data_IF_542850195470
#
_entry.id   IF_542850195470
#
_cell.length_a   1.000
_cell.length_b   1.000
_cell.length_c   1.000
_cell.angle_alpha   90.00
_cell.angle_beta   90.00
_cell.angle_gamma   90.00
#
_symmetry.space_group_name_H-M   'P 1'
#
loop_
_entity.id
_entity.type
_entity.pdbx_description
1 polymer ?
#
# COMPACT_ATOMS: atom_id res chain seq x y z
N UNK A 1 13.03 -2.55 12.39
CA UNK A 1 13.35 -1.08 12.32
C UNK A 1 12.13 -0.09 11.42
N UNK A 2 12.28 -0.12 10.05
CA UNK A 2 11.83 0.16 9.02
C UNK A 2 10.54 -0.22 9.15
N UNK A 3 10.29 -1.42 8.91
CA UNK A 3 8.90 -1.83 8.86
C UNK A 3 7.78 -1.67 10.00
N UNK A 4 8.09 -1.43 11.20
CA UNK A 4 7.53 -0.69 11.94
C UNK A 4 7.34 0.46 12.21
N UNK A 5 7.90 1.85 11.05
CA UNK A 5 8.01 2.83 10.50
C UNK A 5 6.60 3.03 9.60
N UNK A 6 6.51 2.17 8.49
CA UNK A 6 5.67 1.72 7.65
C UNK A 6 4.45 1.30 8.44
N UNK A 7 4.27 0.63 9.63
CA UNK A 7 2.84 0.50 10.05
C UNK A 7 2.26 2.04 10.65
N UNK A 8 3.33 2.09 11.37
CA UNK A 8 3.40 3.79 12.54
C UNK A 8 2.29 5.08 11.07
N UNK A 9 2.94 4.46 9.75
CA UNK A 9 2.54 5.52 8.67
C UNK A 9 0.80 4.86 8.48
N UNK A 10 0.36 3.63 8.11
CA UNK A 10 -0.52 3.09 8.16
C UNK A 10 -1.82 3.54 9.18
N UNK A 11 -1.28 3.11 10.39
CA UNK A 11 -2.34 4.08 11.72
C UNK A 11 -2.44 5.13 11.72
N UNK A 12 -1.53 6.02 11.91
CA UNK A 12 -1.69 7.49 11.04
C UNK A 12 -2.81 7.68 10.30
N UNK A 13 -3.11 7.00 9.02
CA UNK A 13 -3.81 7.31 7.81
C UNK A 13 -4.94 6.59 8.34
N UNK A 14 -5.38 5.48 9.14
CA UNK A 14 -6.45 4.82 9.95
C UNK A 14 -7.02 5.71 10.55
N UNK A 15 -6.03 6.40 11.38
CA UNK A 15 -6.96 6.91 12.30
C UNK A 15 -7.45 8.63 12.11
N UNK A 16 -6.97 8.91 10.86
CA UNK A 16 -7.67 10.33 9.61
C UNK A 16 -8.70 9.54 8.84
N UNK A 17 -8.85 8.62 8.91
CA UNK A 17 -9.94 7.82 7.96
C UNK A 17 -11.17 7.72 8.41
N UNK A 18 -11.19 8.21 9.80
CA UNK A 18 -12.22 8.33 10.54
C UNK A 18 -12.92 9.53 10.55
N UNK A 19 -12.03 10.48 10.21
CA UNK A 19 -12.90 11.57 10.37
C UNK A 19 -13.89 12.25 8.62
N UNK A 20 -14.69 13.05 9.33
CA UNK A 20 -15.85 13.43 8.44
C UNK A 20 -15.28 13.99 7.24
N UNK A 21 -14.09 14.45 6.75
CA UNK A 21 -13.45 15.02 5.46
C UNK A 21 -12.08 14.68 5.58
N UNK A 22 -11.98 13.64 4.19
CA UNK A 22 -10.23 13.05 4.56
C UNK A 22 -9.65 13.73 4.31
N UNK A 23 -7.92 14.37 4.96
CA UNK A 23 -6.89 14.86 4.63
C UNK A 23 -6.25 15.07 3.49
N UNK A 24 -6.43 13.90 2.55
CA UNK A 24 -5.51 14.12 1.40
C UNK A 24 -6.88 14.11 0.26
N UNK A 25 -8.15 14.68 0.61
CA UNK A 25 -9.44 14.74 -0.20
C UNK A 25 -8.99 16.08 -0.97
N UNK A 26 -8.94 17.10 -0.23
CA UNK A 26 -8.89 18.52 -0.34
C UNK A 26 -7.37 19.26 -0.13
N UNK A 27 -7.61 20.58 -0.70
CA UNK A 27 -6.18 21.02 -0.72
C UNK A 27 -6.73 22.25 0.54
N UNK A 28 -7.46 22.36 0.79
CA UNK A 28 -8.02 23.76 1.98
C UNK A 28 -6.91 23.57 3.23
N UNK A 29 -5.84 23.04 3.81
CA UNK A 29 -5.30 22.53 4.81
C UNK A 29 -4.23 23.47 4.91
N UNK A 30 -3.45 23.57 5.80
CA UNK A 30 -2.56 24.68 6.65
C UNK A 30 -1.04 23.96 6.05
N UNK A 31 -0.91 22.56 5.49
CA UNK A 31 0.21 22.07 4.76
C UNK A 31 -0.19 22.38 3.46
N UNK A 32 -0.75 22.48 2.66
CA UNK A 32 -1.12 22.57 1.26
C UNK A 32 -0.60 24.13 1.06
N UNK A 33 0.42 23.75 -0.02
CA UNK A 33 1.27 24.78 -1.04
C UNK A 33 0.09 25.10 -2.40
N UNK A 34 0.61 26.47 -2.90
CA UNK A 34 -0.48 26.80 -3.61
C UNK A 34 -0.49 25.96 -5.23
N UNK A 35 0.31 25.19 -5.06
CA UNK A 35 0.29 24.40 -6.44
C UNK A 35 -0.88 23.25 -6.16
N UNK A 36 -1.29 23.20 -5.45
CA UNK A 36 -1.78 21.94 -5.24
C UNK A 36 -3.75 22.18 -5.81
N UNK A 37 -3.17 20.97 -6.43
CA UNK A 37 -4.86 20.74 -7.48
C UNK A 37 -5.55 19.78 -6.47
N UNK A 38 -7.31 20.01 -6.42
CA UNK A 38 -8.32 19.40 -5.81
C UNK A 38 -9.07 18.92 -7.00
N UNK A 39 -9.39 17.92 -7.38
CA UNK A 39 -9.83 16.76 -8.07
C UNK A 39 -11.14 17.42 -8.71
N UNK A 40 -12.10 17.62 -7.10
CA UNK A 40 -13.56 18.74 -7.09
C UNK A 40 -13.47 19.84 -7.68
N UNK A 41 -12.67 20.57 -8.06
CA UNK A 41 -12.92 21.80 -8.33
C UNK A 41 -12.34 22.29 -10.34
N UNK A 42 -12.59 20.98 -11.12
CA UNK A 42 -12.32 21.18 -11.98
C UNK A 42 -14.18 21.20 -12.86
N UNK A 43 -14.93 22.25 -13.12
CA UNK A 43 -15.50 22.39 -14.41
C UNK A 43 -14.75 23.91 -14.96
N UNK A 44 -14.27 24.72 -14.84
CA UNK A 44 -14.26 26.31 -14.99
C UNK A 44 -12.80 26.68 -15.39
N UNK A 45 -11.71 25.98 -15.45
CA UNK A 45 -10.26 25.95 -15.26
C UNK A 45 -9.51 25.73 -16.54
N UNK A 46 -9.13 26.42 -17.90
CA UNK A 46 -8.85 26.34 -18.71
C UNK A 46 -7.19 25.70 -18.34
N UNK A 47 -6.17 24.45 -18.07
CA UNK A 47 -5.61 23.68 -18.35
C UNK A 47 -4.58 24.84 -18.92
N UNK A 48 -3.28 25.45 -18.26
CA UNK A 48 -2.66 26.31 -19.15
C UNK A 48 -1.43 25.05 -18.32
N UNK A 49 -0.76 24.17 -18.94
CA UNK A 49 -0.28 23.29 -18.15
C UNK A 49 1.20 23.36 -17.52
N UNK A 50 1.22 24.20 -16.38
CA UNK A 50 2.14 24.41 -15.54
C UNK A 50 2.09 22.82 -14.33
N UNK A 51 3.26 22.50 -15.89
CA UNK A 51 4.57 21.16 -15.04
C UNK A 51 4.89 20.95 -13.35
N UNK A 52 3.79 21.57 -12.98
CA UNK A 52 4.26 22.14 -11.53
C UNK A 52 3.49 21.93 -10.44
N UNK A 53 1.93 21.08 -10.89
CA UNK A 53 1.18 21.19 -10.06
C UNK A 53 1.21 19.65 -9.21
N UNK A 54 0.42 19.62 -7.87
CA UNK A 54 0.70 18.46 -7.25
C UNK A 54 -1.02 18.00 -6.89
N UNK A 55 -0.82 16.84 -6.36
CA UNK A 55 -1.96 15.92 -5.93
C UNK A 55 -2.42 16.41 -4.00
N UNK A 56 -3.65 16.77 -3.43
CA UNK A 56 -3.71 16.84 -2.40
C UNK A 56 -3.02 15.22 -1.78
N UNK A 57 -2.88 14.11 -2.23
CA UNK A 57 -2.73 13.08 -1.45
C UNK A 57 -0.90 13.52 -1.52
N UNK A 58 -0.60 13.45 -2.33
CA UNK A 58 0.88 13.96 -2.14
C UNK A 58 1.37 14.94 -1.71
N UNK A 59 0.73 16.16 -1.23
CA UNK A 59 0.84 17.43 -0.57
C UNK A 59 0.74 16.68 1.02
N UNK A 60 -0.17 16.09 1.32
CA UNK A 60 0.08 15.38 2.47
C UNK A 60 0.50 14.35 3.00
N UNK A 61 1.30 13.45 2.26
CA UNK A 61 2.14 12.83 2.37
C UNK A 61 3.63 13.33 2.38
N UNK A 62 3.84 14.24 1.89
CA UNK A 62 5.11 14.80 1.90
C UNK A 62 5.34 15.67 2.90
N UNK A 63 4.44 16.75 2.82
CA UNK A 63 4.11 17.75 3.82
C UNK A 63 3.58 17.40 5.34
N UNK A 64 2.37 16.78 5.27
CA UNK A 64 2.24 16.75 6.46
C UNK A 64 2.79 15.39 7.25
N UNK A 65 2.52 14.07 6.50
CA UNK A 65 3.31 12.80 7.17
C UNK A 65 4.22 12.72 7.01
N UNK A 66 5.39 13.36 6.32
CA UNK A 66 6.92 13.25 6.66
C UNK A 66 7.51 14.36 6.31
N UNK A 67 7.11 15.59 6.26
CA UNK A 67 7.42 16.96 6.45
C UNK A 67 8.83 16.79 5.65
N UNK A 68 9.16 16.12 4.66
CA UNK A 68 10.39 16.15 3.54
C UNK A 68 11.52 17.47 4.26
N UNK A 69 12.86 17.14 4.28
CA UNK A 69 13.40 17.76 4.52
C UNK A 69 13.96 18.10 2.95
N UNK A 70 14.89 19.58 3.06
CA UNK A 70 15.97 19.87 2.00
C UNK A 70 16.65 18.69 1.30
N UNK A 71 17.27 18.11 2.17
CA UNK A 71 18.19 16.65 1.93
C UNK A 71 18.54 16.33 3.29
N UNK A 72 19.48 14.76 2.94
CA UNK A 72 20.02 14.13 3.86
C UNK A 72 20.40 14.57 5.22
N UNK A 73 21.45 15.99 4.76
CA UNK A 73 22.05 16.31 5.78
C UNK A 73 21.11 17.72 6.69
N UNK A 74 20.28 17.42 6.46
CA UNK A 74 18.87 17.90 7.20
C UNK A 74 18.20 16.71 7.90
N UNK A 75 18.12 16.44 8.84
CA UNK A 75 17.56 15.62 9.27
C UNK A 75 15.74 15.93 9.80
N UNK A 76 15.84 17.33 9.80
CA UNK A 76 14.59 18.14 10.07
C UNK A 76 14.07 18.00 11.76
N UNK A 77 12.93 17.85 11.76
CA UNK A 77 12.14 17.85 13.18
C UNK A 77 11.08 16.56 13.42
N UNK A 78 11.45 15.58 14.62
CA UNK A 78 10.51 14.72 15.04
C UNK A 78 8.90 15.22 15.27
N UNK A 79 8.43 14.13 14.12
CA UNK A 79 6.93 14.52 13.58
C UNK A 79 6.13 13.52 15.26
N UNK A 80 5.69 14.25 16.21
CA UNK A 80 5.42 13.42 17.65
C UNK A 80 4.33 12.57 17.04
N UNK A 81 3.11 13.58 16.31
CA UNK A 81 2.11 11.91 15.65
C UNK A 81 2.47 10.75 15.51
N UNK A 82 3.65 10.65 14.30
CA UNK A 82 4.48 9.63 13.83
C UNK A 82 5.18 9.00 15.28
N UNK A 83 5.57 9.77 16.09
CA UNK A 83 6.38 9.06 17.09
C UNK A 83 5.64 8.23 17.73
N UNK A 84 4.38 9.43 18.42
CA UNK A 84 2.80 8.69 19.09
C UNK A 84 2.45 6.96 18.38
N UNK A 85 2.51 6.93 17.02
CA UNK A 85 1.87 5.82 16.11
C UNK A 85 3.00 4.78 16.55
N UNK A 86 4.20 4.90 16.30
CA UNK A 86 5.23 4.65 16.52
C UNK A 86 5.37 3.62 17.44
N UNK A 87 5.37 4.35 18.32
CA UNK A 87 5.42 3.65 19.93
C UNK A 87 3.97 2.71 20.21
N UNK A 88 2.71 3.34 19.58
CA UNK A 88 1.98 2.40 20.15
C UNK A 88 1.90 1.25 19.45
N UNK A 89 2.75 0.93 18.03
CA UNK A 89 2.81 -0.22 17.40
C UNK A 89 3.56 -1.02 17.82
N UNK A 90 4.56 -0.63 18.67
CA UNK A 90 5.82 -0.99 19.56
C UNK A 90 4.91 -2.05 20.03
N UNK A 91 4.03 -1.17 21.10
CA UNK A 91 3.53 -1.99 22.53
C UNK A 91 2.50 -2.48 21.51
N UNK A 92 1.78 -2.70 20.45
CA UNK A 92 0.81 -3.51 20.11
C UNK A 92 1.92 -4.79 19.62
N UNK A 93 3.03 -4.95 18.59
CA UNK A 93 4.02 -5.87 18.64
C UNK A 93 4.29 -6.85 19.65
N UNK A 94 4.82 -6.01 21.09
CA UNK A 94 5.39 -6.64 21.78
C UNK A 94 4.04 -7.50 22.64
N UNK A 95 2.80 -6.54 22.69
CA UNK A 95 1.58 -8.23 23.15
C UNK A 95 1.44 -8.93 21.96
N UNK A 96 1.57 -8.82 21.04
CA UNK A 96 1.24 -10.35 20.26
C UNK A 96 2.57 -11.32 20.21
N UNK A 97 3.40 -10.47 20.50
CA UNK A 97 5.13 -11.83 20.96
C UNK A 97 4.67 -11.87 22.85
N UNK A 98 4.73 -11.83 23.51
CA UNK A 98 4.88 -11.21 24.47
C UNK A 98 5.32 -13.02 25.02
N UNK A 99 3.79 -13.91 24.98
CA UNK A 99 3.91 -14.91 25.46
C UNK A 99 4.15 -16.18 24.64
N UNK A 100 4.64 -15.56 23.38
CA UNK A 100 5.71 -16.53 22.30
C UNK A 100 4.64 -17.01 21.47
N UNK A 101 4.93 -18.08 20.45
CA UNK A 101 4.16 -18.56 19.77
C UNK A 101 2.44 -19.39 19.80
N UNK A 102 2.38 -19.10 21.20
CA UNK A 102 0.82 -19.38 21.85
C UNK A 102 0.27 -17.89 21.80
N UNK A 103 0.58 -16.91 21.88
CA UNK A 103 0.07 -15.66 21.66
C UNK A 103 -0.01 -15.27 20.14
N UNK A 104 1.34 -15.28 19.49
CA UNK A 104 1.21 -14.77 18.37
C UNK A 104 0.18 -15.87 16.99
N UNK A 105 0.21 -17.14 17.35
CA UNK A 105 -0.60 -17.92 17.24
C UNK A 105 -2.16 -17.81 17.24
N UNK A 106 -2.35 -17.01 17.96
CA UNK A 106 -4.20 -16.32 18.33
C UNK A 106 -4.12 -15.22 17.99
N UNK A 107 -3.31 -14.24 17.84
CA UNK A 107 -3.68 -12.78 17.26
C UNK A 107 -3.17 -13.80 15.21
N UNK A 108 -2.25 -14.16 15.01
CA UNK A 108 -2.40 -14.64 13.26
C UNK A 108 -3.96 -14.86 12.65
N UNK A 109 -4.45 -15.43 13.59
CA UNK A 109 -5.89 -15.86 13.04
C UNK A 109 -6.78 -14.99 12.13
N UNK A 110 -6.49 -13.60 13.30
CA UNK A 110 -6.81 -12.42 12.61
C UNK A 110 -6.25 -11.69 11.67
N UNK A 111 -4.96 -11.45 12.08
CA UNK A 111 -3.59 -10.71 11.03
C UNK A 111 -3.59 -11.50 9.58
N UNK A 112 -3.64 -12.33 9.53
CA UNK A 112 -3.47 -13.61 8.69
C UNK A 112 -4.78 -13.45 7.80
N UNK A 113 -5.62 -13.36 8.41
CA UNK A 113 -7.19 -13.85 7.32
C UNK A 113 -7.98 -12.91 7.03
N UNK A 114 -7.70 -11.45 8.12
CA UNK A 114 -8.57 -10.17 7.91
C UNK A 114 -7.49 -9.61 6.40
N UNK A 115 -6.90 -9.58 6.22
CA UNK A 115 -6.05 -8.90 4.78
C UNK A 115 -6.96 -9.98 3.53
N UNK A 116 -7.52 -11.22 3.56
CA UNK A 116 -8.01 -11.88 2.49
C UNK A 116 -9.18 -11.09 2.29
N UNK A 117 -10.08 -10.67 3.54
CA UNK A 117 -11.07 -10.43 3.09
C UNK A 117 -10.89 -8.98 2.61
N UNK A 118 -10.07 -7.90 3.18
CA UNK A 118 -10.14 -7.27 2.66
C UNK A 118 -9.68 -7.19 0.78
N UNK A 119 -8.60 -7.09 1.02
CA UNK A 119 -8.26 -8.10 -0.49
C UNK A 119 -9.81 -8.62 -1.15
N UNK A 120 -10.26 -9.10 -0.94
CA UNK A 120 -11.54 -8.99 -1.87
C UNK A 120 -12.50 -8.68 -2.11
N UNK A 121 -12.68 -7.33 -0.96
CA UNK A 121 -13.60 -5.92 -1.32
C UNK A 121 -13.07 -5.25 -2.09
N UNK A 122 -11.41 -5.23 -1.90
CA UNK A 122 -10.65 -4.06 -2.58
C UNK A 122 -10.75 -4.49 -4.39
N UNK A 123 -10.62 -6.34 -4.33
CA UNK A 123 -10.92 -6.65 -5.96
C UNK A 123 -12.36 -6.51 -6.68
N UNK A 124 -13.30 -6.78 -5.44
CA UNK A 124 -14.77 -6.46 -5.84
C UNK A 124 -14.65 -5.35 -7.08
N UNK A 125 -14.62 -4.45 -5.56
CA UNK A 125 -14.69 -2.94 -5.21
C UNK A 125 -14.29 -2.04 -6.71
N UNK A 126 -12.83 -2.75 -7.08
CA UNK A 126 -11.80 -2.02 -8.06
C UNK A 126 -12.23 -2.76 -9.41
N UNK A 127 -12.77 -3.92 -9.71
CA UNK A 127 -13.62 -4.20 -10.79
C UNK A 127 -14.56 -3.76 -11.23
N UNK A 128 -15.25 -3.12 -10.49
CA UNK A 128 -16.64 -2.45 -10.46
C UNK A 128 -16.35 -1.11 -10.71
N UNK A 129 -15.24 -0.49 -10.90
CA UNK A 129 -15.00 0.80 -10.92
C UNK A 129 -14.76 1.29 -12.68
N UNK A 130 -15.39 2.27 -13.38
CA UNK A 130 -15.10 2.40 -14.39
C UNK A 130 -13.64 2.53 -14.85
N UNK A 131 -13.35 1.94 -16.08
CA UNK A 131 -11.37 1.92 -16.15
C UNK A 131 -10.66 0.89 -15.68
N UNK A 132 -11.12 0.02 -14.52
CA UNK A 132 -10.49 -0.64 -14.32
C UNK A 132 -9.80 -2.17 -15.60
N UNK A 133 -10.46 -2.24 -16.16
CA UNK A 133 -9.93 -2.98 -17.33
C UNK A 133 -8.67 -2.95 -17.78
N UNK A 134 -8.66 -1.21 -18.32
CA UNK A 134 -7.61 -0.68 -18.55
C UNK A 134 -6.23 -1.09 -17.81
N UNK A 135 -6.55 -0.73 -16.47
CA UNK A 135 -5.48 -1.50 -15.23
C UNK A 135 -5.06 -2.88 -15.59
N UNK A 136 -6.14 -3.68 -16.06
CA UNK A 136 -5.85 -4.99 -16.07
C UNK A 136 -5.24 -5.37 -16.82
N UNK A 137 -5.49 -5.03 -18.02
CA UNK A 137 -4.74 -5.17 -19.41
C UNK A 137 -3.41 -4.92 -19.22
N UNK A 138 -2.85 -3.99 -18.98
CA UNK A 138 -1.65 -2.92 -18.72
C UNK A 138 -1.35 -4.07 -17.60
N UNK A 139 -1.56 -4.66 -16.52
CA UNK A 139 -0.88 -5.67 -15.60
C UNK A 139 -0.75 -7.38 -16.20
N UNK A 140 -1.60 -7.14 -17.21
CA UNK A 140 -1.58 -8.78 -17.61
C UNK A 140 -1.02 -8.92 -18.88
N UNK A 141 -0.66 -8.01 -19.92
CA UNK A 141 -0.12 -7.94 -21.19
C UNK A 141 1.03 -8.12 -20.94
N UNK A 142 1.27 -9.22 -22.16
CA UNK A 142 2.96 -9.77 -21.58
C UNK A 142 3.75 -8.80 -22.99
N UNK A 143 5.09 -8.44 -22.62
CA UNK A 143 5.52 -7.72 -23.79
C UNK A 143 7.28 -8.90 -24.02
N UNK A 144 7.06 -9.98 -24.53
CA UNK A 144 7.88 -10.63 -24.72
C UNK A 144 9.41 -10.35 -24.69
N UNK A 145 9.94 -9.04 -25.41
CA UNK A 145 11.36 -8.52 -25.26
C UNK A 145 12.32 -8.60 -24.13
N UNK A 146 11.06 -8.27 -22.92
CA UNK A 146 11.72 -7.80 -21.64
C UNK A 146 12.18 -9.33 -21.34
N UNK A 147 11.76 -10.80 -21.82
CA UNK A 147 12.22 -11.47 -21.01
C UNK A 147 13.91 -12.45 -21.51
N UNK A 148 14.59 -11.67 -22.62
CA UNK A 148 15.55 -11.58 -22.91
C UNK A 148 16.68 -10.55 -21.87
N UNK A 149 16.15 -9.74 -21.03
CA UNK A 149 16.57 -8.56 -19.66
C UNK A 149 16.90 -9.90 -18.75
N UNK A 150 18.29 -9.99 -18.93
CA UNK A 150 18.84 -10.39 -17.64
C UNK A 150 18.24 -9.85 -16.41
N UNK A 151 18.50 -8.56 -16.13
CA UNK A 151 17.76 -8.02 -14.88
C UNK A 151 16.32 -8.44 -14.77
N UNK A 152 14.99 -8.55 -15.79
CA UNK A 152 14.15 -9.00 -15.07
C UNK A 152 13.80 -10.44 -14.45
N UNK A 153 15.01 -11.24 -14.33
CA UNK A 153 15.00 -12.34 -13.84
C UNK A 153 15.65 -12.73 -12.50
N UNK A 154 16.45 -11.07 -12.44
CA UNK A 154 17.14 -10.72 -11.22
C UNK A 154 16.18 -10.18 -9.98
N UNK A 155 15.33 -9.35 -10.71
CA UNK A 155 14.15 -9.29 -9.92
C UNK A 155 13.25 -9.68 -9.78
N UNK A 156 12.73 -10.95 -10.75
CA UNK A 156 11.70 -12.06 -10.95
C UNK A 156 12.35 -13.01 -8.92
N UNK A 157 13.84 -13.19 -9.09
CA UNK A 157 14.45 -14.17 -8.24
C UNK A 157 14.60 -13.49 -6.71
N UNK A 158 14.85 -12.33 -6.89
CA UNK A 158 15.06 -11.29 -5.91
C UNK A 158 13.65 -11.07 -4.86
N UNK A 159 12.36 -11.03 -5.95
CA UNK A 159 10.97 -10.95 -5.60
C UNK A 159 10.44 -11.97 -4.51
N UNK A 160 10.56 -13.39 -5.60
CA UNK A 160 10.60 -14.44 -4.96
C UNK A 160 11.79 -14.96 -3.55
N UNK A 161 12.84 -14.48 -3.54
CA UNK A 161 13.50 -14.31 -2.41
C UNK A 161 13.05 -13.69 -0.92
N UNK A 162 13.00 -12.54 -1.35
CA UNK A 162 12.47 -11.49 0.25
C UNK A 162 10.61 -11.75 0.19
N UNK A 163 9.97 -12.27 -0.90
CA UNK A 163 8.41 -12.81 -0.55
C UNK A 163 8.47 -14.13 0.64
N UNK A 164 9.19 -14.87 0.35
CA UNK A 164 9.30 -16.08 1.16
C UNK A 164 10.35 -15.74 2.50
N UNK A 165 11.02 -15.05 2.69
CA UNK A 165 11.92 -14.10 3.48
C UNK A 165 12.82 -15.89 4.06
N UNK A 166 13.24 -15.94 2.42
CA UNK A 166 14.20 -17.06 3.08
C UNK A 166 15.45 -16.65 3.67
N UNK A 167 16.32 -17.44 3.98
CA UNK A 167 17.46 -17.35 4.59
C UNK A 167 17.98 -16.66 6.04
N UNK A 168 16.47 -15.89 6.61
CA UNK A 168 16.24 -15.11 7.75
C UNK A 168 15.93 -15.56 8.64
N UNK A 169 15.53 -16.73 8.75
CA UNK A 169 15.46 -17.87 9.85
C UNK A 169 14.14 -18.01 10.72
N UNK A 170 13.33 -17.00 10.02
CA UNK A 170 11.51 -16.85 10.90
C UNK A 170 11.34 -18.16 10.64
N UNK A 171 11.29 -18.85 9.03
CA UNK A 171 10.63 -20.00 8.70
C UNK A 171 11.46 -21.53 9.29
N UNK A 172 12.65 -21.53 10.00
CA UNK A 172 13.14 -22.48 10.64
C UNK A 172 12.91 -21.90 11.83
N UNK A 173 12.67 -20.51 12.62
CA UNK A 173 11.96 -20.44 14.25
C UNK A 173 10.39 -21.46 14.00
N UNK A 174 9.92 -21.21 12.98
CA UNK A 174 8.32 -21.31 13.32
C UNK A 174 8.52 -23.07 13.04
N UNK A 175 9.09 -23.64 11.96
CA UNK A 175 9.69 -25.15 12.48
C UNK A 175 9.70 -25.80 13.35
N UNK A 176 10.60 -25.28 14.42
CA UNK A 176 11.08 -25.63 15.72
C UNK A 176 9.48 -25.82 16.40
N UNK A 177 8.58 -25.14 16.15
CA UNK A 177 7.50 -25.73 16.95
C UNK A 177 6.23 -26.54 16.78
N UNK A 178 7.12 -27.11 15.22
CA UNK A 178 6.12 -27.88 14.62
C UNK A 178 6.12 -29.58 15.40
N UNK A 179 5.24 -30.39 15.07
CA UNK A 179 5.01 -31.48 15.94
C UNK A 179 6.05 -32.40 14.85
N UNK A 180 7.51 -33.20 15.20
CA UNK A 180 8.37 -33.96 14.68
C UNK A 180 7.79 -34.97 13.41
N UNK A 181 6.71 -35.53 13.30
CA UNK A 181 6.11 -35.92 12.25
C UNK A 181 4.87 -35.45 11.46
N UNK A 182 5.27 -33.90 11.51
CA UNK A 182 4.45 -33.16 10.72
C UNK A 182 4.53 -33.21 9.06
N UNK A 183 3.49 -33.33 8.59
CA UNK A 183 4.38 -33.22 6.83
C UNK A 183 4.79 -31.83 6.43
N UNK A 184 6.14 -31.38 6.85
CA UNK A 184 6.07 -30.33 6.07
C UNK A 184 6.64 -30.07 4.76
N UNK A 185 6.56 -30.87 3.56
CA UNK A 185 6.36 -30.85 2.24
C UNK A 185 5.29 -30.26 1.72
N UNK A 186 4.14 -30.88 2.51
CA UNK A 186 2.56 -30.30 1.75
C UNK A 186 2.66 -28.97 2.68
N UNK A 187 2.99 -28.58 3.63
CA UNK A 187 2.58 -26.94 4.14
C UNK A 187 3.40 -26.61 3.23
N UNK A 188 5.33 -26.59 2.83
CA UNK A 188 5.90 -25.54 1.49
C UNK A 188 5.21 -25.49 0.61
N UNK A 189 3.97 -26.62 -0.01
CA UNK A 189 3.63 -26.85 -0.93
C UNK A 189 2.52 -25.48 -0.93
N UNK A 190 1.75 -25.97 -0.01
CA UNK A 190 0.72 -24.59 0.25
C UNK A 190 1.47 -23.41 0.51
N UNK A 191 1.93 -23.20 1.06
CA UNK A 191 2.84 -21.66 1.34
C UNK A 191 3.27 -21.17 0.11
N UNK A 192 3.53 -21.74 -0.85
CA UNK A 192 4.00 -21.58 -1.91
C UNK A 192 3.25 -20.71 -2.76
N UNK A 193 2.17 -22.14 -3.29
CA UNK A 193 0.71 -21.44 -3.54
C UNK A 193 -0.08 -20.63 -3.34
N UNK A 194 -0.03 -20.35 -1.87
CA UNK A 194 -1.02 -19.36 -1.25
C UNK A 194 -0.17 -17.99 -1.44
N UNK A 195 0.83 -17.98 -0.99
CA UNK A 195 1.93 -16.77 -1.48
C UNK A 195 1.74 -15.85 -2.81
N UNK A 196 2.30 -16.82 -3.72
CA UNK A 196 2.04 -16.69 -5.72
C UNK A 196 0.98 -16.42 -5.75
N UNK A 197 -0.63 -16.95 -5.48
CA UNK A 197 -1.67 -16.72 -5.99
C UNK A 197 -2.43 -15.48 -5.71
N UNK A 198 -2.06 -15.45 -3.89
CA UNK A 198 -2.54 -13.82 -2.77
C UNK A 198 -1.48 -12.63 -3.88
N UNK A 199 -0.60 -13.17 -4.16
CA UNK A 199 0.49 -11.87 -4.74
C UNK A 199 -0.54 -11.59 -6.40
N UNK A 200 -0.52 -12.61 -7.07
CA UNK A 200 -1.25 -12.17 -8.29
C UNK A 200 -2.48 -11.90 -8.21
N UNK A 201 -3.58 -12.16 -7.02
CA UNK A 201 -5.07 -11.56 -6.60
C UNK A 201 -4.55 -10.41 -6.44
N UNK A 202 -3.87 -9.57 -5.27
CA UNK A 202 -3.50 -8.57 -5.28
C UNK A 202 -2.91 -7.87 -6.45
N UNK A 203 -2.36 -8.45 -7.16
CA UNK A 203 -2.20 -7.31 -8.53
C UNK A 203 -2.93 -6.88 -8.96
N UNK A 204 -4.09 -8.11 -9.96
CA UNK A 204 -5.52 -7.72 -9.96
C UNK A 204 -5.86 -6.44 -8.95
N UNK A 205 -6.40 -6.53 -7.96
CA UNK A 205 -6.64 -5.36 -6.80
C UNK A 205 -6.38 -4.27 -7.24
N UNK A 206 -4.79 -4.27 -7.44
CA UNK A 206 -3.76 -2.85 -7.42
C UNK A 206 -4.02 -2.43 -8.75
N UNK A 207 -4.50 -3.15 -9.82
CA UNK A 207 -3.92 -2.56 -10.77
C UNK A 207 -5.72 -2.05 -11.32
N UNK A 208 -6.70 -2.57 -10.77
CA UNK A 208 -7.63 -2.45 -11.46
C UNK A 208 -8.22 -0.57 -10.52
N UNK A 209 -7.88 -0.52 -9.45
CA UNK A 209 -8.08 0.49 -9.18
C UNK A 209 -7.20 1.57 -9.68
N UNK A 210 -5.85 1.53 -10.22
CA UNK A 210 -5.51 2.44 -10.79
C UNK A 210 -5.36 2.35 -12.13
N UNK A 211 -6.48 1.68 -12.86
CA UNK A 211 -6.81 1.77 -14.49
C UNK A 211 -8.01 2.82 -14.16
N UNK A 212 -8.66 2.91 -13.00
CA UNK A 212 -9.96 3.45 -12.58
C UNK A 212 -9.18 5.18 -12.33
N UNK A 213 -8.18 5.36 -11.62
CA UNK A 213 -7.49 6.30 -11.10
C UNK A 213 -6.90 7.05 -12.45
N UNK A 214 -6.44 6.26 -13.49
CA UNK A 214 -5.68 6.78 -14.76
C UNK A 214 -7.09 7.12 -15.88
N UNK A 215 -7.95 7.06 -15.90
CA UNK A 215 -9.03 7.06 -16.27
C UNK A 215 -9.68 8.31 -16.41
N UNK A 216 -9.93 8.75 -14.50
CA UNK A 216 -10.12 10.15 -14.57
C UNK A 216 -9.32 10.93 -14.67
N UNK A 217 -8.00 10.63 -14.59
CA UNK A 217 -6.76 12.05 -14.76
C UNK A 217 -6.64 11.76 -16.25
N UNK A 218 -7.57 11.18 -17.09
CA UNK A 218 -7.14 10.58 -18.74
C UNK A 218 -5.44 11.05 -18.73
N UNK A 219 -4.80 9.82 -18.50
CA UNK A 219 -3.48 9.27 -18.18
C UNK A 219 -3.50 8.13 -18.54
N UNK A 220 -2.22 7.62 -18.34
CA UNK A 220 -1.86 6.31 -18.63
C UNK A 220 -1.45 5.84 -17.41
N UNK A 221 -1.67 4.71 -17.44
CA UNK A 221 -1.13 3.87 -16.57
C UNK A 221 -0.32 3.43 -15.53
N UNK A 222 0.93 3.50 -16.43
CA UNK A 222 2.13 3.79 -15.76
C UNK A 222 2.24 5.01 -15.15
N UNK A 223 1.31 6.12 -15.49
CA UNK A 223 1.90 7.53 -15.13
C UNK A 223 1.02 7.35 -13.79
N UNK A 224 0.36 6.92 -13.24
CA UNK A 224 -0.22 6.76 -11.81
C UNK A 224 0.49 5.53 -11.00
N UNK A 225 0.86 4.53 -11.52
CA UNK A 225 1.52 3.78 -11.60
C UNK A 225 2.86 3.89 -10.24
N UNK A 226 2.65 4.89 -9.48
CA UNK A 226 3.93 4.78 -8.50
C UNK A 226 4.97 3.16 -7.98
N UNK A 227 5.87 3.67 -7.62
CA UNK A 227 6.86 2.64 -7.25
C UNK A 227 6.96 2.58 -5.23
N UNK A 228 6.71 1.50 -4.56
CA UNK A 228 7.24 2.02 -2.96
C UNK A 228 6.40 3.07 -2.76
N UNK A 229 6.61 3.01 -1.25
CA UNK A 229 5.53 3.67 -0.37
C UNK A 229 4.32 4.72 -1.09
N UNK A 230 4.73 5.50 -1.89
CA UNK A 230 3.94 6.00 -2.83
C UNK A 230 2.75 5.68 -3.40
N UNK A 231 2.89 4.78 -4.04
CA UNK A 231 1.79 3.65 -4.93
C UNK A 231 0.72 3.49 -3.30
N UNK A 232 0.81 3.28 -2.11
CA UNK A 232 0.01 3.07 -1.24
C UNK A 232 -0.41 4.14 -0.44
N UNK A 233 0.39 5.11 -0.47
CA UNK A 233 -0.03 6.22 0.47
C UNK A 233 -0.44 7.62 -0.25
N UNK A 234 -0.23 7.59 -1.36
CA UNK A 234 -0.23 8.63 -2.33
C UNK A 234 -1.40 8.30 -3.62
N UNK A 235 -1.20 7.07 -4.57
CA UNK A 235 -1.67 6.63 -5.43
C UNK A 235 -3.06 6.20 -4.76
N UNK A 236 -3.27 5.47 -4.24
CA UNK A 236 -4.14 4.97 -3.30
C UNK A 236 -5.14 6.06 -2.71
N UNK A 237 -4.68 6.64 -1.75
CA UNK A 237 -5.48 7.95 -1.13
C UNK A 237 -6.31 8.79 -2.24
N UNK A 238 -5.94 9.13 -3.13
CA UNK A 238 -6.04 9.74 -4.14
C UNK A 238 -7.31 9.36 -4.92
N UNK A 239 -6.72 7.30 -5.48
CA UNK A 239 -7.69 6.97 -5.84
C UNK A 239 -9.35 6.62 -5.21
N UNK A 240 -8.96 6.70 -3.77
CA UNK A 240 -9.90 6.61 -2.77
C UNK A 240 -11.20 8.06 -2.85
N UNK A 241 -10.18 8.78 -2.93
CA UNK A 241 -10.57 10.53 -2.81
C UNK A 241 -11.86 10.70 -4.35
N UNK A 242 -11.33 9.78 -5.06
CA UNK A 242 -12.17 10.32 -6.26
C UNK A 242 -13.24 9.31 -6.27
N UNK A 243 -13.63 8.38 -5.51
CA UNK A 243 -14.77 7.35 -5.64
C UNK A 243 -16.25 8.12 -5.47
N UNK A 244 -17.09 7.89 -5.32
CA UNK A 244 -18.62 8.60 -5.37
C UNK A 244 -18.69 8.29 -3.92
N UNK A 245 -18.36 6.95 -2.95
CA UNK A 245 -18.35 6.92 -2.31
C UNK A 245 -17.89 6.39 -0.99
N UNK A 246 -16.71 7.57 -1.27
CA UNK A 246 -15.19 8.00 -0.17
C UNK A 246 -16.10 8.17 1.29
N UNK A 247 -16.99 7.66 1.83
CA UNK A 247 -17.26 7.73 3.56
C UNK A 247 -16.10 6.86 3.79
N UNK A 248 -15.76 7.40 4.97
CA UNK A 248 -14.34 7.38 5.74
C UNK A 248 -14.28 5.90 6.34
N UNK A 249 -15.66 4.72 5.91
CA UNK A 249 -15.32 3.87 5.69
C UNK A 249 -14.52 2.50 5.33
N UNK A 250 -14.58 3.38 3.58
CA UNK A 250 -13.86 2.62 2.30
C UNK A 250 -12.08 3.06 2.60
N UNK A 251 -12.20 4.02 3.33
CA UNK A 251 -10.80 4.55 3.65
C UNK A 251 -9.93 3.75 4.99
N UNK A 252 -10.95 3.35 5.95
CA UNK A 252 -10.67 2.69 6.69
C UNK A 252 -10.30 1.14 6.71
N UNK A 253 -10.72 0.38 5.14
CA UNK A 253 -10.77 -0.93 4.63
C UNK A 253 -9.04 -1.02 4.10
#
# INVERSE_FOLDING_TARGET
MTYIIILAWALLYLIFSFSSQLPWASCQNYWNTANCLDFTTESNTSWNNDNLSTSAATEFWEHRVLSISDGIEQIGSIRVEILLCLTAMWIICYFCIWKGVKSTGKVVYFTATFPYVMLLILLIRGLTLPGAMGGVVYYLLPEPSHLLDPQVWMEAGSQVFFSFSVGVGSLTVLGSYNKYKNNCYRDCMWLCLLNSGTSVVAGFAVFSVLGFMAKEQGVSVSQVAESGPGLAFIAYPQAIAMMPLSCGLFASL
#
